data_IF_055848711386
#
_entry.id   IF_055848711386
#
_cell.length_a   1.000
_cell.length_b   1.000
_cell.length_c   1.000
_cell.angle_alpha   90.00
_cell.angle_beta   90.00
_cell.angle_gamma   90.00
#
_symmetry.space_group_name_H-M   'P 1'
#
loop_
_entity.id
_entity.type
_entity.pdbx_description
1 polymer ?
#
# COMPACT_ATOMS: atom_id res chain seq x y z
N UNK A 1 26.14 13.21 -2.33
CA UNK A 1 25.21 14.12 -1.89
C UNK A 1 23.85 13.97 -2.57
N UNK A 2 24.28 13.78 -3.99
CA UNK A 2 23.17 13.12 -4.60
C UNK A 2 22.16 12.30 -4.93
N UNK A 3 22.59 11.13 -4.51
CA UNK A 3 21.43 10.04 -4.41
C UNK A 3 20.16 9.96 -3.18
N UNK A 4 21.08 10.46 -2.02
CA UNK A 4 19.99 10.69 -1.12
C UNK A 4 18.89 11.58 -1.01
N UNK A 5 19.08 12.82 -2.02
CA UNK A 5 17.98 14.04 -2.67
C UNK A 5 17.63 13.29 -3.74
N UNK A 6 17.89 12.46 -4.71
CA UNK A 6 16.83 11.28 -5.69
C UNK A 6 16.09 10.53 -5.11
N UNK A 7 16.56 10.11 -3.61
CA UNK A 7 15.35 8.82 -3.00
C UNK A 7 14.72 9.51 -2.26
N UNK A 8 14.85 11.04 -1.43
CA UNK A 8 13.87 11.67 -0.81
C UNK A 8 13.02 12.38 -2.04
N UNK A 9 13.13 12.70 -3.04
CA UNK A 9 12.42 13.50 -4.03
C UNK A 9 11.10 12.32 -4.34
N UNK A 10 11.31 11.29 -4.55
CA UNK A 10 10.41 10.39 -4.60
C UNK A 10 9.31 10.77 -3.06
N UNK A 11 9.51 10.43 -2.18
CA UNK A 11 9.04 10.59 -1.11
C UNK A 11 8.37 12.19 -0.64
N UNK A 12 9.01 13.01 -0.89
CA UNK A 12 8.67 14.36 -1.13
C UNK A 12 7.28 14.88 -2.13
N UNK A 13 7.32 14.03 -3.45
CA UNK A 13 6.45 14.41 -4.90
C UNK A 13 5.29 14.45 -4.40
N UNK A 14 4.50 13.05 -3.65
CA UNK A 14 3.09 13.19 -3.52
C UNK A 14 2.70 14.45 -2.47
N UNK A 15 3.56 15.02 -1.93
CA UNK A 15 3.17 16.55 -1.31
C UNK A 15 3.02 17.63 -2.29
N UNK A 16 3.49 17.51 -3.34
CA UNK A 16 3.43 18.64 -4.49
C UNK A 16 2.73 18.81 -5.37
N UNK A 17 2.40 17.49 -5.38
CA UNK A 17 1.52 17.01 -6.66
C UNK A 17 0.29 17.37 -6.23
N UNK A 18 -0.60 17.11 -5.26
CA UNK A 18 -1.53 17.89 -5.09
C UNK A 18 -1.72 18.88 -5.63
N UNK A 19 -0.52 20.06 -5.59
CA UNK A 19 -1.13 21.38 -5.93
C UNK A 19 -1.02 21.17 -7.74
N UNK A 20 -1.01 20.31 -8.00
CA UNK A 20 -0.98 20.42 -9.69
C UNK A 20 -2.56 20.63 -10.32
N UNK A 21 -2.62 21.22 -11.33
CA UNK A 21 -4.33 21.66 -12.26
C UNK A 21 -4.83 20.20 -12.58
N UNK A 22 -3.86 19.12 -13.14
CA UNK A 22 -4.22 17.90 -13.42
C UNK A 22 -4.16 16.94 -12.22
N UNK A 23 -4.25 17.10 -11.27
CA UNK A 23 -4.49 16.24 -10.19
C UNK A 23 -5.45 15.81 -9.61
N UNK A 24 -5.63 14.26 -9.51
CA UNK A 24 -6.89 13.72 -9.62
C UNK A 24 -7.07 12.64 -8.71
N UNK A 25 -7.36 13.13 -7.05
CA UNK A 25 -7.39 11.74 -6.23
C UNK A 25 -8.04 10.29 -6.56
N UNK A 26 -9.13 10.66 -7.12
CA UNK A 26 -9.37 9.13 -7.66
C UNK A 26 -8.73 8.47 -8.57
N UNK A 27 -8.01 8.99 -9.57
CA UNK A 27 -6.78 8.54 -10.17
C UNK A 27 -6.12 7.45 -9.68
N UNK A 28 -5.09 8.52 -9.04
CA UNK A 28 -4.32 7.99 -7.80
C UNK A 28 -4.82 6.92 -7.24
N UNK A 29 -5.93 7.06 -6.53
CA UNK A 29 -6.65 5.77 -6.17
C UNK A 29 -6.50 4.72 -6.79
N UNK A 30 -7.13 4.32 -7.84
CA UNK A 30 -7.33 3.75 -8.90
C UNK A 30 -5.89 3.08 -9.00
N UNK A 31 -4.83 4.22 -9.47
CA UNK A 31 -3.64 3.55 -10.13
C UNK A 31 -2.67 2.62 -8.66
N UNK A 32 -3.09 2.97 -7.72
CA UNK A 32 -2.43 2.65 -6.52
C UNK A 32 -3.11 1.13 -6.73
N UNK A 33 -4.46 0.78 -7.09
CA UNK A 33 -4.60 -0.52 -6.63
C UNK A 33 -4.75 -1.18 -7.79
N UNK A 34 -4.32 -0.50 -8.65
CA UNK A 34 -4.14 -1.24 -10.41
C UNK A 34 -2.85 -2.18 -9.93
N UNK A 35 -1.72 -1.41 -9.39
CA UNK A 35 -0.47 -1.50 -9.43
C UNK A 35 -0.02 -3.07 -8.18
N UNK A 36 -1.26 -2.61 -6.96
CA UNK A 36 -0.24 -3.10 -6.05
C UNK A 36 -1.91 -4.10 -5.29
N UNK A 37 -1.99 -5.10 -5.67
CA UNK A 37 -3.04 -6.14 -4.84
C UNK A 37 -2.35 -6.19 -3.55
N UNK A 38 -3.94 -6.83 -2.58
CA UNK A 38 -3.34 -7.09 -1.23
C UNK A 38 -2.13 -7.48 -0.83
N UNK A 39 -2.15 -8.74 -1.87
CA UNK A 39 -1.17 -9.60 -1.43
C UNK A 39 0.41 -9.06 -1.77
N UNK A 40 0.41 -8.64 -2.61
CA UNK A 40 2.16 -7.27 -3.26
C UNK A 40 2.16 -6.72 -1.99
N UNK A 41 0.92 -6.13 -1.29
CA UNK A 41 1.00 -5.04 -0.17
C UNK A 41 1.84 -5.84 1.12
N UNK A 42 0.56 -6.96 1.33
CA UNK A 42 1.88 -7.89 2.71
C UNK A 42 2.95 -8.26 2.14
N UNK A 43 3.38 -8.44 1.37
CA UNK A 43 4.71 -9.13 0.98
C UNK A 43 5.94 -8.32 0.94
N UNK A 44 5.30 -6.70 0.66
CA UNK A 44 6.34 -5.82 0.35
C UNK A 44 6.45 -4.94 1.73
N UNK A 45 5.57 -5.14 2.48
CA UNK A 45 5.29 -4.38 3.71
C UNK A 45 6.35 -5.60 4.58
N UNK A 46 6.37 -6.72 4.64
CA UNK A 46 7.03 -8.24 5.18
C UNK A 46 8.48 -8.01 5.12
N UNK A 47 8.84 -7.73 3.43
CA UNK A 47 10.31 -7.36 3.16
C UNK A 47 11.11 -6.52 3.64
N UNK A 48 10.39 -4.70 4.21
CA UNK A 48 10.53 -3.95 4.68
C UNK A 48 10.60 -3.98 5.91
N UNK A 49 9.60 -4.91 6.75
CA UNK A 49 9.98 -5.20 7.93
C UNK A 49 11.43 -6.08 8.62
N UNK A 50 11.28 -6.85 7.27
CA UNK A 50 12.59 -8.11 7.63
C UNK A 50 13.77 -6.97 7.30
N UNK A 51 13.94 -6.13 5.89
CA UNK A 51 15.03 -5.76 6.29
C UNK A 51 15.56 -4.29 7.54
N UNK A 52 14.49 -3.59 8.14
CA UNK A 52 14.53 -2.86 9.21
C UNK A 52 15.10 -3.95 10.78
N UNK A 53 14.63 -5.25 10.90
CA UNK A 53 15.20 -6.22 11.88
C UNK A 53 16.69 -7.01 11.44
N UNK A 54 17.08 -7.31 10.40
CA UNK A 54 18.03 -7.92 9.79
C UNK A 54 19.72 -6.19 9.57
N UNK A 55 19.18 -5.41 9.48
CA UNK A 55 19.80 -3.89 9.54
C UNK A 55 21.34 -4.06 10.36
N UNK A 56 22.13 -4.85 9.32
CA UNK A 56 23.71 -5.10 9.57
C UNK A 56 24.26 -6.40 9.37
N UNK A 57 23.07 -7.37 8.61
CA UNK A 57 23.80 -8.64 8.34
C UNK A 57 23.16 -8.57 6.73
N UNK A 58 24.29 -9.30 6.21
CA UNK A 58 23.61 -8.95 4.29
C UNK A 58 22.69 -9.97 4.40
N UNK A 59 21.51 -9.89 4.77
CA UNK A 59 20.28 -10.54 4.37
C UNK A 59 19.92 -10.18 2.88
N UNK A 60 19.87 -11.15 1.73
CA UNK A 60 19.13 -10.59 0.67
C UNK A 60 17.79 -10.28 0.62
N UNK A 61 17.51 -8.87 0.58
CA UNK A 61 16.43 -8.70 0.60
C UNK A 61 15.73 -8.61 -1.26
N UNK A 62 14.83 -9.48 -0.81
CA UNK A 62 14.22 -9.90 -2.53
C UNK A 62 13.61 -8.53 -3.46
N UNK A 63 13.17 -7.45 -2.55
CA UNK A 63 13.01 -6.14 -3.44
C UNK A 63 14.42 -5.09 -3.18
N UNK A 64 14.58 -4.73 -4.41
CA UNK A 64 15.54 -3.52 -4.91
C UNK A 64 15.27 -2.79 -3.80
N UNK A 65 16.14 -1.88 -3.51
CA UNK A 65 16.58 -0.47 -2.89
C UNK A 65 15.48 0.94 -3.40
N UNK A 66 15.60 0.87 -4.55
CA UNK A 66 14.90 1.93 -5.36
C UNK A 66 13.19 1.70 -5.38
N UNK A 67 12.89 -0.13 -5.51
CA UNK A 67 11.26 -0.82 -5.48
C UNK A 67 10.75 -0.25 -4.27
N UNK A 68 11.92 -0.51 -3.35
CA UNK A 68 10.87 -0.45 -1.99
C UNK A 68 10.81 1.37 -1.65
N UNK A 69 11.83 1.94 -1.95
CA UNK A 69 11.64 3.32 -1.85
C UNK A 69 10.36 3.77 -2.72
N UNK A 70 9.89 3.60 -4.10
CA UNK A 70 8.41 3.78 -4.96
C UNK A 70 7.35 3.05 -4.45
N UNK A 71 7.21 2.02 -3.84
CA UNK A 71 6.61 1.17 -3.10
C UNK A 71 6.13 2.61 -1.94
N UNK A 72 7.04 2.88 -1.03
CA UNK A 72 6.42 3.63 0.01
C UNK A 72 6.15 5.05 -0.63
N UNK A 73 6.76 5.74 -1.68
CA UNK A 73 5.91 6.87 -2.15
C UNK A 73 4.27 6.72 -3.04
N UNK A 74 4.66 5.68 -3.34
CA UNK A 74 3.03 5.42 -3.74
C UNK A 74 1.72 4.93 -2.93
N UNK A 75 2.25 4.13 -1.73
CA UNK A 75 1.46 3.95 -0.54
C UNK A 75 1.24 5.30 0.21
N UNK A 76 2.13 6.38 0.29
CA UNK A 76 2.17 7.38 0.71
C UNK A 76 1.20 8.59 -0.21
N UNK A 77 1.55 8.70 -1.02
CA UNK A 77 0.38 8.99 -2.68
C UNK A 77 -0.64 9.10 -2.40
N UNK A 78 -1.08 7.42 -2.23
CA UNK A 78 -2.61 6.78 -1.98
C UNK A 78 -3.21 7.44 -0.76
N UNK A 79 -2.34 7.04 0.65
CA UNK A 79 -2.65 8.26 2.02
C UNK A 79 -3.31 9.38 1.82
N UNK A 80 -2.45 10.31 0.93
CA UNK A 80 -2.63 11.69 0.90
C UNK A 80 -4.28 11.97 -0.81
N UNK A 81 -4.02 11.04 -1.38
CA UNK A 81 -5.31 10.96 -2.39
C UNK A 81 -6.91 10.36 -1.43
N UNK A 82 -6.41 9.56 -0.82
CA UNK A 82 -7.88 9.37 0.17
C UNK A 82 -8.24 9.82 1.55
N UNK A 83 -7.12 10.41 1.75
CA UNK A 83 -7.49 11.93 2.82
C UNK A 83 -7.99 13.11 2.44
N UNK A 84 -7.79 13.50 0.64
CA UNK A 84 -8.28 14.64 0.31
C UNK A 84 -9.63 14.25 -0.20
N UNK A 85 -9.93 12.87 -0.44
CA UNK A 85 -10.73 12.52 -1.20
C UNK A 85 -11.88 12.42 0.09
N UNK A 86 -11.60 11.74 1.15
CA UNK A 86 -12.43 11.86 2.57
C UNK A 86 -12.67 13.57 2.97
N UNK A 87 -11.60 14.72 3.02
CA UNK A 87 -12.02 15.97 3.44
C UNK A 87 -12.78 17.11 2.34
N UNK A 88 -12.64 16.22 1.11
CA UNK A 88 -13.38 17.21 0.07
C UNK A 88 -14.94 16.16 -0.16
N UNK A 89 -14.93 15.35 0.93
CA UNK A 89 -16.37 14.66 0.38
C UNK A 89 -16.43 14.42 -1.12
N UNK A 90 -15.49 13.79 -1.62
CA UNK A 90 -15.48 13.68 -3.00
C UNK A 90 -16.27 12.00 -2.98
N UNK A 91 -17.27 11.72 -4.19
CA UNK A 91 -17.57 10.65 -4.24
C UNK A 91 -16.62 9.28 -4.98
N UNK A 92 -16.91 8.62 -4.22
CA UNK A 92 -15.50 7.16 -4.63
C UNK A 92 -16.69 5.98 -5.10
N UNK A 93 -17.55 6.37 -5.51
CA UNK A 93 -18.71 5.17 -5.91
C UNK A 93 -18.22 5.04 -7.55
N UNK A 94 -17.31 6.11 -7.84
CA UNK A 94 -17.03 6.09 -9.24
C UNK A 94 -15.61 5.26 -9.70
N UNK A 95 -15.26 4.76 -8.82
CA UNK A 95 -13.54 4.48 -8.49
C UNK A 95 -13.90 2.97 -9.67
N UNK A 96 -13.37 2.49 -10.53
CA UNK A 96 -13.49 1.10 -10.74
C UNK A 96 -11.87 0.31 -10.79
N UNK A 97 -12.03 -0.51 -9.75
CA UNK A 97 -11.03 -0.87 -8.89
C UNK A 97 -10.65 -2.38 -9.81
N UNK A 98 -10.33 -2.28 -10.91
CA UNK A 98 -9.57 -3.68 -11.59
C UNK A 98 -9.44 -4.70 -10.72
N UNK A 99 -8.30 -4.65 -9.34
CA UNK A 99 -8.33 -4.99 -8.49
C UNK A 99 -8.99 -6.05 -7.48
N UNK A 100 -10.26 -5.10 -7.26
CA UNK A 100 -11.40 -4.98 -6.43
C UNK A 100 -11.67 -6.82 -6.36
N UNK A 101 -11.92 -7.72 -7.31
CA UNK A 101 -11.93 -9.07 -6.88
C UNK A 101 -11.13 -10.01 -6.49
N UNK A 102 -9.87 -9.71 -6.86
CA UNK A 102 -8.96 -10.52 -6.32
C UNK A 102 -8.73 -10.05 -5.18
N UNK A 103 -8.50 -8.75 -4.44
CA UNK A 103 -8.70 -8.51 -3.20
C UNK A 103 -9.53 -8.88 -2.44
N UNK A 104 -10.64 -8.84 -2.75
CA UNK A 104 -12.41 -9.61 -1.84
C UNK A 104 -12.09 -11.19 -1.80
N UNK A 105 -11.46 -11.87 -2.43
CA UNK A 105 -11.16 -13.12 -2.55
C UNK A 105 -9.89 -13.24 -1.32
N UNK A 106 -9.31 -13.07 -1.57
CA UNK A 106 -8.15 -12.74 -0.57
C UNK A 106 -9.00 -12.26 0.70
N UNK A 107 -10.00 -11.06 0.82
CA UNK A 107 -10.42 -10.99 2.45
C UNK A 107 -11.74 -11.76 2.89
N UNK A 108 -11.91 -12.95 1.62
CA UNK A 108 -12.93 -13.40 2.21
C UNK A 108 -12.49 -15.33 2.63
N UNK A 109 -10.76 -15.28 2.10
CA UNK A 109 -10.34 -16.32 2.46
C UNK A 109 -9.84 -16.38 4.20
N UNK A 110 -9.15 -15.13 4.51
CA UNK A 110 -8.70 -14.33 5.73
C UNK A 110 -10.02 -14.61 6.68
N UNK A 111 -11.21 -14.25 5.99
CA UNK A 111 -12.22 -14.32 7.25
C UNK A 111 -12.48 -15.87 7.48
N UNK A 112 -12.76 -16.31 6.63
CA UNK A 112 -12.98 -18.08 6.81
C UNK A 112 -11.73 -18.89 7.40
N UNK A 113 -10.22 -18.30 7.84
CA UNK A 113 -9.62 -18.70 8.25
C UNK A 113 -9.74 -17.92 10.05
N UNK A 114 -10.14 -16.65 9.95
CA UNK A 114 -10.69 -16.25 10.85
C UNK A 114 -11.13 -16.87 12.28
N UNK A 115 -12.83 -17.28 11.43
CA UNK A 115 -13.91 -17.89 11.95
C UNK A 115 -13.33 -19.75 12.26
N UNK A 116 -12.38 -20.16 11.85
CA UNK A 116 -12.37 -21.34 12.15
C UNK A 116 -11.11 -21.35 13.61
N UNK A 117 -10.22 -20.56 13.32
CA UNK A 117 -9.46 -20.14 14.87
C UNK A 117 -10.65 -19.53 15.61
N UNK A 118 -11.46 -19.10 15.45
CA UNK A 118 -12.24 -18.90 16.58
C UNK A 118 -13.06 -20.47 17.50
N UNK A 119 -13.53 -20.87 16.52
CA UNK A 119 -14.04 -22.03 16.42
C UNK A 119 -13.60 -23.27 17.37
N UNK A 120 -12.24 -23.21 17.55
CA UNK A 120 -11.67 -24.06 17.85
C UNK A 120 -10.97 -23.54 19.54
N UNK A 121 -10.69 -22.11 19.51
CA UNK A 121 -10.76 -21.53 20.83
C UNK A 121 -11.71 -21.36 21.46
N UNK A 122 -12.86 -21.48 21.57
CA UNK A 122 -14.10 -21.51 21.80
C UNK A 122 -13.68 -22.31 23.23
N UNK A 123 -14.10 -22.13 24.29
CA UNK A 123 -13.74 -22.88 26.04
C UNK A 123 -15.29 -23.64 25.71
N UNK A 124 -14.97 -25.30 26.05
CA UNK A 124 -15.80 -26.15 26.05
C UNK A 124 -16.84 -25.87 27.25
N UNK A 125 -18.05 -25.50 27.19
CA UNK A 125 -18.78 -25.68 28.55
C UNK A 125 -18.15 -26.63 29.43
#
# INVERSE_FOLDING_TARGET
MKAIYEDLLHLDRPFYEIHEDSYDPLKCIESFWDNYPLVTIREYLYALDLKCKTLGEATECKLEALQQTLFLADILRAFIAYFLTHTNQIDTGQIKLSTLEANMEEIRLTRKIYDFFQSINQPKP
#
